data_IF_774852698923
#
_entry.id   IF_774852698923
#
_cell.length_a   1.000
_cell.length_b   1.000
_cell.length_c   1.000
_cell.angle_alpha   90.00
_cell.angle_beta   90.00
_cell.angle_gamma   90.00
#
_symmetry.space_group_name_H-M   'P 1'
#
loop_
_entity.id
_entity.type
_entity.pdbx_description
1 polymer ?
#
# COMPACT_ATOMS: atom_id res chain seq x y z
N UNK A 1 21.25 -2.68 4.52
CA UNK A 1 20.36 -4.00 4.63
C UNK A 1 20.10 -4.66 5.48
N UNK A 2 20.64 -5.23 6.81
CA UNK A 2 19.73 -5.39 8.31
C UNK A 2 18.51 -4.55 8.03
N UNK A 3 18.13 -3.68 8.06
CA UNK A 3 17.28 -2.79 8.34
C UNK A 3 15.96 -2.87 7.46
N UNK A 4 16.34 -3.69 5.90
CA UNK A 4 15.48 -3.82 4.83
C UNK A 4 14.88 -5.42 5.29
N UNK A 5 15.68 -6.29 5.66
CA UNK A 5 15.24 -7.86 6.36
C UNK A 5 14.73 -7.61 7.38
N UNK A 6 14.57 -6.71 8.58
CA UNK A 6 13.73 -6.93 9.41
C UNK A 6 12.76 -6.59 9.65
N UNK A 7 12.47 -5.49 8.60
CA UNK A 7 11.18 -4.51 8.05
C UNK A 7 10.59 -5.57 7.01
N UNK A 8 11.13 -6.16 6.14
CA UNK A 8 10.39 -7.44 5.52
C UNK A 8 9.95 -8.50 6.72
N UNK A 9 10.55 -8.69 7.57
CA UNK A 9 10.05 -9.95 8.85
C UNK A 9 9.10 -9.07 9.63
N UNK A 10 9.03 -8.18 10.29
CA UNK A 10 8.22 -7.69 10.71
C UNK A 10 6.49 -7.30 9.69
N UNK A 11 6.69 -6.77 8.34
CA UNK A 11 5.49 -6.54 7.67
C UNK A 11 5.01 -8.29 7.68
N UNK A 12 6.07 -9.46 7.25
CA UNK A 12 5.21 -10.69 7.18
C UNK A 12 4.25 -10.74 8.84
N UNK A 13 5.00 -10.53 9.65
CA UNK A 13 4.38 -10.55 10.98
C UNK A 13 2.89 -10.43 10.89
N UNK A 14 2.96 -9.29 10.61
CA UNK A 14 1.70 -8.01 10.36
C UNK A 14 0.68 -8.44 9.64
N UNK A 15 1.23 -9.04 8.67
CA UNK A 15 0.40 -8.98 6.99
C UNK A 15 -1.03 -9.64 7.24
N UNK A 16 -1.27 -10.83 8.48
CA UNK A 16 -2.68 -11.01 8.92
C UNK A 16 -3.49 -10.28 9.26
N UNK A 17 -3.14 -9.43 9.94
CA UNK A 17 -3.84 -8.61 10.95
C UNK A 17 -4.26 -7.14 9.82
N UNK A 18 -3.13 -6.57 9.27
CA UNK A 18 -3.39 -5.76 8.11
C UNK A 18 -4.21 -6.22 6.78
N UNK A 19 -4.22 -7.49 6.79
CA UNK A 19 -5.59 -8.08 5.91
C UNK A 19 -6.94 -7.95 6.02
N UNK A 20 -6.99 -8.43 7.14
CA UNK A 20 -8.70 -8.38 7.84
C UNK A 20 -9.08 -6.92 8.44
N UNK A 21 -7.89 -6.20 8.66
CA UNK A 21 -8.33 -4.66 8.71
C UNK A 21 -8.83 -4.03 7.31
N UNK A 22 -7.96 -4.26 6.33
CA UNK A 22 -8.67 -3.83 4.91
C UNK A 22 -9.75 -5.03 4.19
N UNK A 23 -9.96 -5.68 4.54
CA UNK A 23 -11.24 -6.07 4.35
C UNK A 23 -12.48 -5.47 5.03
N UNK A 24 -12.13 -5.72 6.53
CA UNK A 24 -13.48 -4.81 7.49
C UNK A 24 -13.43 -3.13 6.65
N UNK A 25 -12.37 -2.18 6.22
CA UNK A 25 -12.49 -1.23 5.92
C UNK A 25 -13.26 -1.18 4.66
N UNK A 26 -12.72 -2.02 3.81
CA UNK A 26 -13.47 -1.93 2.58
C UNK A 26 -14.89 -2.34 2.44
N UNK A 27 -15.03 -3.32 3.27
CA UNK A 27 -16.63 -4.34 2.88
C UNK A 27 -17.48 -3.30 2.71
N UNK A 28 -17.73 -2.09 2.79
CA UNK A 28 -18.77 -1.48 2.24
C UNK A 28 -18.79 -1.15 0.66
N UNK A 29 -17.59 -1.05 0.36
CA UNK A 29 -17.14 -0.95 -1.26
C UNK A 29 -17.35 -2.25 -1.92
N UNK A 30 -17.19 -3.56 -1.42
CA UNK A 30 -16.80 -4.96 -1.76
C UNK A 30 -18.37 -5.33 -2.12
N UNK A 31 -19.29 -4.93 -1.03
CA UNK A 31 -20.75 -5.41 -1.44
C UNK A 31 -21.49 -4.41 -2.52
N UNK A 32 -21.38 -3.02 -2.81
CA UNK A 32 -21.96 -2.14 -3.59
C UNK A 32 -21.28 -3.07 -4.99
N UNK A 33 -20.09 -3.58 -4.92
CA UNK A 33 -19.19 -4.09 -6.16
C UNK A 33 -19.78 -5.36 -6.68
N UNK A 34 -20.42 -5.86 -5.53
CA UNK A 34 -20.71 -7.21 -5.72
C UNK A 34 -19.75 -8.81 -5.27
N UNK A 35 -18.64 -7.91 -4.92
CA UNK A 35 -17.70 -8.09 -4.67
C UNK A 35 -17.39 -8.78 -2.71
N UNK A 36 -18.71 -8.82 -2.05
CA UNK A 36 -18.75 -9.59 -1.05
C UNK A 36 -20.31 -10.07 -0.98
N UNK A 37 -20.71 -11.03 -0.70
CA UNK A 37 -22.30 -11.45 -0.70
C UNK A 37 -22.69 -10.97 1.29
N UNK A 38 -22.41 -11.14 1.79
CA UNK A 38 -22.54 -10.74 2.94
C UNK A 38 -21.46 -10.22 4.21
N UNK A 39 -21.86 -9.11 4.98
CA UNK A 39 -20.81 -8.30 5.49
C UNK A 39 -20.35 -9.00 6.81
N UNK A 40 -19.01 -8.48 6.98
CA UNK A 40 -18.08 -9.06 7.91
C UNK A 40 -18.69 -8.84 9.77
N UNK A 41 -19.23 -9.76 10.23
CA UNK A 41 -20.17 -9.11 11.70
C UNK A 41 -19.11 -8.35 12.40
N UNK A 42 -17.86 -9.17 12.37
CA UNK A 42 -17.12 -8.82 13.57
C UNK A 42 -15.74 -9.16 13.35
N UNK A 43 -14.47 -8.76 13.59
CA UNK A 43 -12.91 -9.15 13.70
C UNK A 43 -12.85 -10.52 13.41
N UNK A 44 -13.06 -11.46 14.42
CA UNK A 44 -13.34 -12.72 14.72
C UNK A 44 -13.72 -13.83 13.56
N UNK A 45 -15.43 -13.27 13.06
CA UNK A 45 -15.69 -13.69 12.03
C UNK A 45 -15.17 -13.55 10.90
N UNK A 46 -14.50 -11.91 10.28
CA UNK A 46 -13.69 -12.06 9.39
C UNK A 46 -12.42 -13.15 9.07
N UNK A 47 -11.67 -13.26 10.31
CA UNK A 47 -10.36 -14.35 10.42
C UNK A 47 -11.09 -15.95 10.30
N UNK A 48 -12.25 -16.19 10.99
CA UNK A 48 -12.86 -17.55 10.75
C UNK A 48 -12.97 -17.55 9.50
N UNK A 49 -14.21 -17.07 8.62
CA UNK A 49 -13.90 -17.01 6.97
C UNK A 49 -12.93 -17.32 6.13
N UNK A 50 -11.27 -15.95 6.26
CA UNK A 50 -10.58 -16.55 5.67
C UNK A 50 -9.87 -17.86 5.76
N UNK A 51 -10.01 -18.04 7.19
CA UNK A 51 -9.16 -19.38 7.54
C UNK A 51 -10.20 -21.12 6.78
N UNK A 52 -11.31 -20.82 7.20
CA UNK A 52 -12.25 -21.60 6.16
C UNK A 52 -12.57 -21.86 4.82
N UNK A 53 -12.47 -20.76 3.99
CA UNK A 53 -13.09 -20.56 3.06
C UNK A 53 -11.36 -20.16 2.10
N UNK A 54 -10.73 -19.95 2.23
CA UNK A 54 -9.34 -19.45 1.60
C UNK A 54 -7.93 -20.10 2.02
N UNK A 55 -8.39 -20.31 3.18
CA UNK A 55 -6.95 -21.27 3.86
C UNK A 55 -5.74 -20.65 4.31
N UNK A 56 -4.88 -21.16 4.87
CA UNK A 56 -4.00 -20.32 5.58
C UNK A 56 -2.96 -19.09 4.93
N UNK A 57 -2.54 -19.98 4.03
CA UNK A 57 -1.97 -18.53 3.16
C UNK A 57 -2.63 -17.50 2.98
N UNK A 58 -3.91 -17.62 2.72
CA UNK A 58 -4.65 -16.71 2.07
C UNK A 58 -4.11 -15.41 2.98
N UNK A 59 -4.04 -14.98 4.41
CA UNK A 59 -3.80 -14.22 5.12
C UNK A 59 -2.34 -13.47 4.29
N UNK A 60 -1.55 -14.20 4.27
CA UNK A 60 -0.70 -12.95 3.24
C UNK A 60 -0.63 -12.78 1.79
N UNK A 61 -1.97 -12.97 1.38
CA UNK A 61 -2.47 -12.19 -0.10
C UNK A 61 -2.40 -11.19 0.16
N UNK A 62 -1.40 -10.40 -0.82
CA UNK A 62 -1.28 -8.78 -1.01
C UNK A 62 0.37 -8.69 -0.44
N UNK A 63 0.68 -9.46 0.98
CA UNK A 63 2.41 -8.97 1.70
C UNK A 63 3.63 -8.91 0.34
N UNK A 64 3.13 -9.98 -0.75
CA UNK A 64 4.12 -10.07 -1.72
C UNK A 64 4.48 -8.87 -2.45
N UNK A 65 3.30 -7.95 -3.02
CA UNK A 65 3.77 -6.37 -3.65
C UNK A 65 4.24 -5.79 -2.41
N UNK A 66 3.70 -5.42 -0.90
CA UNK A 66 4.82 -5.25 0.10
C UNK A 66 6.02 -5.36 -0.36
N UNK A 67 6.33 -6.40 0.08
CA UNK A 67 7.79 -7.40 -0.12
C UNK A 67 8.73 -6.39 -0.93
N UNK A 68 8.05 -6.61 -2.38
CA UNK A 68 8.55 -6.28 -3.55
C UNK A 68 8.68 -4.55 -3.87
N UNK A 69 7.56 -3.83 -2.77
CA UNK A 69 7.81 -2.20 -2.65
C UNK A 69 8.68 -1.77 -1.71
N UNK A 70 9.50 -2.74 -0.81
CA UNK A 70 10.14 -2.11 -0.05
C UNK A 70 11.57 -1.90 -0.50
N UNK A 71 11.99 -2.74 -1.96
CA UNK A 71 13.12 -2.47 -2.58
C UNK A 71 13.58 -1.35 -3.40
N UNK A 72 12.21 -0.78 -4.17
CA UNK A 72 12.60 0.61 -4.56
C UNK A 72 11.72 1.49 -3.94
N UNK A 73 11.19 1.17 -2.80
CA UNK A 73 11.24 3.13 -1.43
C UNK A 73 12.70 2.99 -1.14
N UNK A 74 13.32 2.21 -1.05
CA UNK A 74 14.44 1.71 -0.23
C UNK A 74 15.56 2.73 -1.13
N UNK A 75 15.86 2.07 -2.67
CA UNK A 75 16.25 2.81 -3.79
C UNK A 75 16.29 4.47 -3.45
N UNK A 76 14.58 4.67 -3.43
CA UNK A 76 14.34 6.03 -3.81
C UNK A 76 15.16 7.11 -2.45
N UNK A 77 14.77 6.25 -1.05
CA UNK A 77 15.53 6.59 -0.13
C UNK A 77 16.85 6.86 -0.16
N UNK A 78 17.68 6.10 -0.78
CA UNK A 78 19.19 6.63 -1.43
C UNK A 78 19.38 7.77 -1.92
N UNK A 79 18.11 7.51 -3.16
CA UNK A 79 18.62 8.53 -4.10
C UNK A 79 18.29 9.82 -3.94
N UNK A 80 16.76 10.39 -3.34
CA UNK A 80 16.05 11.45 -3.25
C UNK A 80 16.72 12.35 -1.64
N UNK A 81 16.64 11.33 -0.56
CA UNK A 81 16.83 12.12 0.15
C UNK A 81 18.14 12.79 0.36
N UNK A 82 19.01 12.07 0.28
CA UNK A 82 20.16 13.10 -0.22
C UNK A 82 20.50 14.79 -0.65
N UNK A 83 19.65 14.08 -2.12
CA UNK A 83 19.63 15.14 -3.00
C UNK A 83 18.62 16.61 -2.26
N UNK A 84 17.19 16.01 -1.71
CA UNK A 84 16.11 17.19 -0.96
C UNK A 84 17.34 17.47 0.04
N UNK A 85 17.94 17.00 0.69
CA UNK A 85 18.56 17.28 1.81
C UNK A 85 19.58 18.41 2.01
N UNK A 86 19.78 18.08 0.69
CA UNK A 86 21.48 19.38 0.41
C UNK A 86 20.70 20.54 -0.32
N UNK A 87 19.65 20.21 -1.33
CA UNK A 87 19.12 21.55 -1.62
C UNK A 87 17.97 22.16 -0.86
N UNK A 88 17.35 21.95 0.13
CA UNK A 88 16.00 22.28 1.32
C UNK A 88 16.64 22.47 2.86
N UNK A 89 17.46 21.74 2.94
CA UNK A 89 18.01 21.90 4.05
C UNK A 89 18.68 22.89 4.83
N UNK A 90 17.78 23.74 5.88
CA UNK A 90 18.13 24.73 6.48
C UNK A 90 19.09 24.16 7.41
N UNK A 91 20.31 24.91 8.18
CA UNK A 91 21.21 24.71 9.21
C UNK A 91 20.20 25.20 10.78
N UNK A 92 20.20 23.96 11.73
CA UNK A 92 19.69 24.63 12.71
C UNK A 92 20.59 25.34 13.88
N UNK A 93 22.06 25.50 13.57
CA UNK A 93 22.73 26.98 13.77
C UNK A 93 22.59 28.13 13.21
N UNK A 94 22.22 27.89 12.09
CA UNK A 94 22.22 29.56 10.87
C UNK A 94 21.00 29.69 11.31
N UNK A 95 20.39 29.29 10.83
CA UNK A 95 19.20 29.47 10.28
C UNK A 95 17.51 29.69 11.48
N UNK A 96 18.16 28.97 12.59
CA UNK A 96 16.97 28.79 13.62
C UNK A 96 16.01 27.66 13.44
N UNK A 97 15.26 27.08 14.73
CA UNK A 97 14.98 26.17 14.67
C UNK A 97 13.47 25.81 13.93
N UNK A 98 12.68 27.05 13.80
CA UNK A 98 11.49 26.84 13.30
C UNK A 98 11.82 26.90 11.61
N UNK A 99 12.92 27.53 11.03
CA UNK A 99 13.40 27.22 9.65
C UNK A 99 14.23 25.96 9.04
N UNK A 100 14.78 25.25 10.40
CA UNK A 100 15.29 24.13 10.28
C UNK A 100 14.10 22.96 10.36
N UNK A 101 13.19 23.27 10.91
CA UNK A 101 11.86 22.44 10.84
C UNK A 101 11.28 22.59 9.89
N UNK A 102 10.77 23.72 9.21
CA UNK A 102 10.40 23.82 7.78
C UNK A 102 10.87 23.07 6.76
N UNK A 103 12.43 23.55 6.80
CA UNK A 103 13.25 23.07 5.50
C UNK A 103 13.02 21.44 5.54
N UNK A 104 13.41 20.86 6.87
CA UNK A 104 13.19 19.39 6.70
C UNK A 104 11.97 18.57 6.09
N UNK A 105 11.03 19.44 6.87
CA UNK A 105 9.43 18.88 6.42
C UNK A 105 9.42 19.12 5.29
N UNK A 106 9.42 20.37 4.71
CA UNK A 106 9.67 20.47 2.75
C UNK A 106 10.55 19.37 2.67
N UNK A 107 11.75 19.45 2.93
CA UNK A 107 12.67 18.26 2.02
C UNK A 107 11.75 16.91 2.23
N UNK A 108 11.54 16.37 3.72
CA UNK A 108 10.77 15.04 3.55
C UNK A 108 9.50 14.66 2.84
N UNK A 109 8.76 16.04 2.50
CA UNK A 109 7.22 15.88 2.18
C UNK A 109 7.75 15.80 0.36
N UNK A 110 8.55 16.66 -0.04
CA UNK A 110 9.44 16.48 -1.67
C UNK A 110 9.99 14.92 -1.84
N UNK A 111 10.60 14.42 -1.12
CA UNK A 111 11.14 13.26 -1.07
C UNK A 111 10.15 12.26 -1.53
N UNK A 112 9.11 12.67 -0.32
CA UNK A 112 8.15 11.57 -0.13
C UNK A 112 7.24 11.67 -1.20
N UNK A 113 6.73 12.69 -1.89
CA UNK A 113 5.95 13.16 -3.48
C UNK A 113 6.65 12.26 -4.73
N UNK A 114 7.74 12.67 -4.94
CA UNK A 114 8.74 12.15 -5.50
C UNK A 114 8.44 10.82 -5.73
N UNK A 115 8.83 9.97 -4.14
CA UNK A 115 8.48 8.38 -4.13
C UNK A 115 7.41 7.99 -4.42
N UNK A 116 6.23 8.66 -3.97
CA UNK A 116 5.13 7.93 -4.31
C UNK A 116 4.71 8.17 -5.55
N UNK A 117 5.27 9.43 -6.65
CA UNK A 117 4.81 9.43 -7.80
C UNK A 117 5.53 7.93 -8.50
N UNK A 118 6.77 7.90 -8.36
CA UNK A 118 7.35 6.11 -9.09
C UNK A 118 6.24 5.00 -8.39
N UNK A 119 6.03 5.44 -6.61
CA UNK A 119 5.60 3.69 -6.19
C UNK A 119 4.38 3.75 -6.49
N UNK A 120 3.14 4.61 -6.74
CA UNK A 120 1.87 4.48 -6.49
C UNK A 120 0.88 3.53 -7.47
N UNK A 121 1.71 2.89 -8.34
CA UNK A 121 1.63 2.00 -8.89
C UNK A 121 1.45 0.21 -8.60
N UNK A 122 2.94 -0.02 -7.03
CA UNK A 122 2.49 -0.97 -6.77
C UNK A 122 1.65 -0.94 -5.26
N UNK A 123 1.27 0.21 -4.91
CA UNK A 123 0.50 0.24 -3.65
C UNK A 123 -1.11 0.09 -4.10
N UNK A 124 -1.35 0.65 -5.77
CA UNK A 124 -2.21 0.29 -6.18
C UNK A 124 -2.42 -1.32 -6.08
N UNK A 125 -1.75 -2.13 -6.81
CA UNK A 125 -1.74 -3.46 -6.99
C UNK A 125 -1.87 -4.19 -5.30
N UNK A 126 -0.86 -3.81 -4.39
CA UNK A 126 -1.25 -4.27 -3.03
C UNK A 126 -2.23 -3.89 -2.44
N UNK A 127 -2.85 -2.85 -2.32
CA UNK A 127 -4.74 -3.19 -2.35
C UNK A 127 -5.30 -3.52 -2.62
N UNK A 128 -5.61 -3.88 -4.13
CA UNK A 128 -6.62 -4.44 -5.12
C UNK A 128 -6.37 -5.92 -4.43
N UNK A 129 -4.81 -6.73 -4.45
CA UNK A 129 -4.43 -8.05 -3.96
C UNK A 129 -5.25 -8.54 -2.99
N UNK A 130 -5.02 -7.35 -1.81
CA UNK A 130 -5.16 -7.57 -0.61
C UNK A 130 -6.67 -7.63 -0.22
N UNK A 131 -7.60 -6.81 -0.84
CA UNK A 131 -9.19 -6.81 -0.71
C UNK A 131 -9.50 -7.85 -1.52
N UNK A 132 -8.98 -8.57 -2.50
CA UNK A 132 -9.33 -9.70 -3.00
C UNK A 132 -9.31 -11.02 -2.51
N UNK A 133 -11.05 -11.24 -1.87
CA UNK A 133 -11.23 -12.49 -1.04
C UNK A 133 -11.81 -13.26 -2.31
N UNK A 134 -11.91 -14.93 -1.53
CA UNK A 134 -12.65 -15.39 -2.34
C UNK A 134 -14.16 -15.39 -2.56
N UNK A 135 -14.73 -14.89 -1.35
CA UNK A 135 -16.11 -14.49 -1.88
C UNK A 135 -16.18 -13.44 -2.96
N UNK A 136 -15.52 -12.79 -3.16
CA UNK A 136 -15.62 -11.58 -4.11
C UNK A 136 -15.84 -11.66 -5.32
N UNK A 137 -16.45 -12.73 -6.08
CA UNK A 137 -17.13 -13.41 -6.93
C UNK A 137 -18.20 -13.96 -7.00
N UNK A 138 -19.34 -13.35 -7.91
CA UNK A 138 -19.78 -14.46 -8.07
C UNK A 138 -20.62 -15.76 -9.09
N UNK A 139 -18.87 -16.28 -9.45
CA UNK A 139 -18.82 -17.26 -9.23
C UNK A 139 -18.20 -18.26 -8.78
N UNK A 140 -17.34 -17.69 -7.43
CA UNK A 140 -16.51 -18.36 -6.51
C UNK A 140 -15.05 -18.56 -6.59
N UNK A 141 -14.58 -18.02 -7.63
CA UNK A 141 -13.27 -17.66 -8.14
C UNK A 141 -13.15 -16.22 -7.92
N UNK A 142 -11.25 -16.71 -7.41
CA UNK A 142 -10.97 -14.61 -6.83
C UNK A 142 -10.84 -14.00 -8.27
N UNK A 143 -11.03 -12.52 -8.18
CA UNK A 143 -10.77 -11.92 -9.03
C UNK A 143 -9.55 -11.99 -10.29
N UNK A 144 -8.12 -11.60 -9.56
CA UNK A 144 -6.96 -12.15 -9.51
C UNK A 144 -6.25 -13.12 -9.38
N UNK A 145 -5.34 -13.32 -10.24
CA UNK A 145 -4.60 -14.77 -10.04
C UNK A 145 -3.19 -14.13 -9.35
N UNK A 146 -2.42 -13.01 -9.53
CA UNK A 146 -1.78 -12.48 -9.04
C UNK A 146 -1.18 -10.73 -9.27
N UNK A 147 -0.52 -10.51 -8.90
CA UNK A 147 0.40 -9.14 -9.26
C UNK A 147 0.23 -9.27 -10.83
N UNK A 148 0.57 -9.56 -11.74
CA UNK A 148 0.77 -9.15 -13.10
C UNK A 148 -0.50 -9.41 -13.30
N UNK A 149 -1.91 -10.53 -13.24
CA UNK A 149 -2.96 -10.66 -13.33
C UNK A 149 -3.50 -8.99 -13.31
N UNK A 150 -3.31 -8.17 -12.09
CA UNK A 150 -4.11 -7.04 -11.39
C UNK A 150 -3.78 -5.83 -12.08
N UNK A 151 -2.04 -5.96 -12.68
CA UNK A 151 -1.44 -4.96 -13.96
C UNK A 151 -2.21 -5.26 -15.14
N UNK A 152 -2.32 -6.77 -15.84
CA UNK A 152 -2.87 -6.84 -17.36
C UNK A 152 -4.42 -6.16 -16.89
N UNK A 153 -5.15 -6.33 -16.29
CA UNK A 153 -6.48 -5.86 -16.00
C UNK A 153 -7.18 -4.92 -15.95
N UNK A 154 -6.46 -4.39 -14.75
CA UNK A 154 -6.25 -2.72 -14.97
C UNK A 154 -6.03 -2.13 -16.21
N UNK A 155 -4.88 -2.42 -16.63
CA UNK A 155 -4.21 -1.63 -18.32
C UNK A 155 -5.27 -1.94 -19.02
N UNK A 156 -5.95 -3.12 -19.61
CA UNK A 156 -6.78 -2.96 -20.47
C UNK A 156 -8.15 -2.51 -19.93
N UNK A 157 -9.02 -2.48 -18.87
CA UNK A 157 -9.97 -1.61 -18.54
C UNK A 157 -10.09 -0.43 -17.91
N UNK A 158 -8.99 0.08 -17.40
CA UNK A 158 -9.02 1.50 -16.89
C UNK A 158 -7.65 2.42 -17.52
N UNK A 159 -6.92 1.47 -18.26
CA UNK A 159 -5.57 2.29 -18.82
C UNK A 159 -4.42 2.40 -17.59
N UNK A 160 -3.49 2.92 -18.21
CA UNK A 160 -2.60 3.89 -17.23
C UNK A 160 -3.05 4.94 -15.91
N UNK A 161 -4.16 5.55 -16.17
CA UNK A 161 -4.86 6.35 -15.19
C UNK A 161 -5.90 5.37 -13.87
N UNK A 162 -5.75 4.30 -14.14
CA UNK A 162 -6.42 3.34 -13.48
C UNK A 162 -5.43 2.97 -12.22
N UNK A 163 -3.84 2.88 -12.26
CA UNK A 163 -3.07 2.97 -11.37
C UNK A 163 -2.73 4.23 -10.31
N UNK A 164 -3.08 5.47 -10.79
CA UNK A 164 -2.97 6.21 -9.97
C UNK A 164 -4.69 7.15 -9.75
N UNK A 165 -6.03 6.38 -9.54
CA UNK A 165 -6.89 6.64 -9.03
C UNK A 165 -6.56 6.66 -7.35
N UNK A 166 -7.04 8.06 -6.59
CA UNK A 166 -6.61 8.42 -5.58
C UNK A 166 -5.23 8.84 -4.82
N UNK A 167 -4.43 8.82 -5.90
CA UNK A 167 -3.07 10.11 -6.04
C UNK A 167 -3.06 11.30 -5.35
N UNK A 168 -4.24 11.98 -5.74
CA UNK A 168 -4.22 13.03 -4.65
C UNK A 168 -4.31 13.27 -3.51
N UNK A 169 -5.10 12.57 -2.73
CA UNK A 169 -5.61 11.78 -1.14
C UNK A 169 -4.50 11.43 -1.03
N UNK A 170 -3.48 10.73 -1.86
CA UNK A 170 -2.34 10.00 -1.30
C UNK A 170 -0.89 10.86 -0.97
N UNK A 171 -1.42 12.26 -1.97
CA UNK A 171 -0.09 13.43 -1.75
C UNK A 171 -0.85 14.19 -0.80
N UNK A 172 -1.66 14.32 -0.64
CA UNK A 172 -2.48 15.14 0.76
C UNK A 172 -1.52 14.41 2.14
N UNK A 173 -2.07 13.77 2.47
CA UNK A 173 -1.33 12.77 3.18
C UNK A 173 0.11 12.64 3.27
N UNK A 174 0.91 13.17 2.83
CA UNK A 174 1.98 13.24 3.05
C UNK A 174 3.07 14.56 3.01
N UNK A 175 1.99 15.71 2.46
CA UNK A 175 2.40 16.82 2.39
C UNK A 175 1.63 17.73 4.24
N UNK A 176 0.47 17.08 4.99
CA UNK A 176 0.04 17.12 5.84
C UNK A 176 0.52 16.44 7.09
#
# INVERSE_FOLDING_TARGET
MMGVVAAIVAKSAAAPIERVKLLLQNQGEMIKTGHLTRPYTDLGNCFVRIFREEGVLSFWRGNQANIIRYFPTQASNFAFKGYFKTRLGCSKEKDGYLKWFAGNVASGSAAGATTSLFLYHLDYVRAGLGTDAKECSVSGKRQFKGMVDVYRKTLSSNGVKGFYRGFGVSILGITL
#
